data_IF_215902200263
#
_entry.id   IF_215902200263
#
_cell.length_a   1.000
_cell.length_b   1.000
_cell.length_c   1.000
_cell.angle_alpha   90.00
_cell.angle_beta   90.00
_cell.angle_gamma   90.00
#
_symmetry.space_group_name_H-M   'P 1'
#
loop_
_entity.id
_entity.type
_entity.pdbx_description
1 polymer ?
#
# COMPACT_ATOMS: atom_id res chain seq x y z
N UNK A 1 30.47 -47.30 47.92
CA UNK A 1 28.73 -47.74 47.84
C UNK A 1 28.43 -47.66 46.04
N UNK A 2 28.11 -49.26 45.86
CA UNK A 2 26.50 -48.87 44.60
C UNK A 2 27.02 -47.80 43.59
N UNK A 3 27.38 -48.04 42.11
CA UNK A 3 27.15 -48.68 41.50
C UNK A 3 25.82 -48.48 40.82
N UNK A 4 25.65 -47.74 39.96
CA UNK A 4 24.35 -48.23 38.71
C UNK A 4 25.30 -47.90 37.38
N UNK A 5 25.16 -49.01 36.41
CA UNK A 5 25.53 -49.21 35.12
C UNK A 5 24.09 -49.15 34.50
N UNK A 6 23.69 -49.17 32.89
CA UNK A 6 23.25 -49.18 32.02
C UNK A 6 22.92 -48.24 30.89
N UNK A 7 23.25 -48.01 29.73
CA UNK A 7 23.53 -48.99 28.44
C UNK A 7 21.90 -48.71 27.99
N UNK A 8 21.91 -48.64 26.93
CA UNK A 8 20.89 -49.27 26.04
C UNK A 8 20.17 -48.52 24.66
N UNK A 9 21.10 -49.44 23.36
CA UNK A 9 20.56 -48.78 22.08
C UNK A 9 20.60 -47.76 21.20
N UNK A 10 20.65 -47.04 20.17
CA UNK A 10 21.31 -47.78 18.73
C UNK A 10 20.12 -47.98 18.22
N UNK A 11 20.04 -47.53 16.94
CA UNK A 11 19.42 -47.45 15.41
C UNK A 11 17.91 -47.44 15.80
N UNK A 12 17.67 -46.14 14.66
CA UNK A 12 17.12 -46.18 13.13
C UNK A 12 17.24 -45.06 12.64
N UNK A 13 18.06 -45.23 11.24
CA UNK A 13 17.95 -44.24 9.94
C UNK A 13 16.96 -44.66 9.10
N UNK A 14 16.10 -43.43 9.29
CA UNK A 14 14.83 -43.31 8.23
C UNK A 14 15.46 -42.16 6.71
N UNK A 15 15.98 -42.41 5.71
CA UNK A 15 15.96 -41.41 4.98
C UNK A 15 14.36 -40.79 3.91
N UNK A 16 13.99 -40.01 4.83
CA UNK A 16 12.92 -39.03 3.54
C UNK A 16 13.25 -37.74 3.52
N UNK A 17 14.06 -38.41 2.08
CA UNK A 17 13.15 -37.80 0.82
C UNK A 17 12.01 -36.79 0.66
N UNK A 18 12.85 -35.26 -0.26
CA UNK A 18 11.45 -34.55 -0.53
C UNK A 18 10.83 -34.16 0.36
N UNK A 19 10.65 -32.88 0.57
CA UNK A 19 9.93 -31.58 0.98
C UNK A 19 10.55 -30.45 1.25
N UNK A 20 10.70 -29.93 0.33
CA UNK A 20 11.02 -28.46 0.65
C UNK A 20 9.65 -27.90 0.72
N UNK A 21 9.00 -28.49 1.60
CA UNK A 21 7.83 -27.57 2.11
C UNK A 21 8.24 -26.13 2.77
N UNK A 22 8.23 -25.17 2.20
CA UNK A 22 8.70 -23.56 2.93
C UNK A 22 7.64 -23.51 3.85
N UNK A 23 8.26 -23.61 5.23
CA UNK A 23 7.66 -22.86 6.10
C UNK A 23 6.98 -21.57 6.13
N UNK A 24 5.92 -21.51 5.67
CA UNK A 24 5.52 -20.18 5.80
C UNK A 24 4.72 -19.81 7.10
N UNK A 25 4.79 -20.49 7.78
CA UNK A 25 3.69 -20.24 9.23
C UNK A 25 4.79 -19.28 10.22
N UNK A 26 4.12 -18.00 10.11
CA UNK A 26 4.71 -17.16 10.90
C UNK A 26 5.72 -15.66 10.78
N UNK A 27 5.55 -15.45 8.93
CA UNK A 27 5.63 -14.61 8.71
C UNK A 27 4.84 -13.72 9.34
N UNK A 28 4.53 -12.38 9.90
CA UNK A 28 4.03 -11.42 10.96
C UNK A 28 3.22 -10.84 9.34
N UNK A 29 2.19 -10.85 9.48
CA UNK A 29 1.56 -9.82 8.24
C UNK A 29 1.73 -8.67 7.96
N UNK A 30 1.94 -8.29 6.80
CA UNK A 30 2.34 -6.73 6.17
C UNK A 30 1.34 -5.92 6.70
N UNK A 31 1.54 -5.28 7.61
CA UNK A 31 0.85 -4.26 7.85
C UNK A 31 0.72 -3.16 6.67
N UNK A 32 -0.23 -2.64 6.27
CA UNK A 32 0.26 -1.48 5.16
C UNK A 32 -0.72 -0.14 6.26
N UNK A 33 -0.49 1.13 5.63
CA UNK A 33 -1.33 2.17 5.97
C UNK A 33 -1.95 3.28 4.20
N UNK A 34 -3.33 3.23 4.70
CA UNK A 34 -3.40 4.52 3.82
C UNK A 34 -3.92 5.77 4.46
N UNK A 35 -3.49 6.91 3.92
CA UNK A 35 -3.92 8.01 4.05
C UNK A 35 -4.50 9.07 3.23
N UNK A 36 -5.30 9.40 3.18
CA UNK A 36 -6.50 9.75 2.55
C UNK A 36 -6.43 11.27 2.33
N UNK A 37 -6.83 12.12 1.75
CA UNK A 37 -6.57 13.90 1.49
C UNK A 37 -7.63 14.18 0.90
N UNK A 38 -8.46 15.07 1.65
CA UNK A 38 -9.72 15.83 0.97
C UNK A 38 -9.03 17.04 0.09
N UNK A 39 -10.32 17.46 -0.23
CA UNK A 39 -10.07 18.59 -1.33
C UNK A 39 -10.45 19.67 -0.91
N UNK A 40 -10.16 21.12 -0.59
CA UNK A 40 -10.69 21.68 0.06
C UNK A 40 -11.60 22.15 0.24
N UNK A 41 -12.71 22.73 1.40
CA UNK A 41 -13.71 23.20 2.08
C UNK A 41 -14.57 21.49 1.81
N UNK A 42 -13.64 20.69 2.29
CA UNK A 42 -14.39 19.36 2.98
C UNK A 42 -14.78 19.69 4.08
N UNK A 43 -16.06 19.21 4.36
CA UNK A 43 -17.05 19.19 5.56
C UNK A 43 -16.94 18.36 6.71
N UNK A 44 -16.69 18.37 7.66
CA UNK A 44 -16.74 17.54 9.04
C UNK A 44 -17.42 16.07 8.61
N UNK A 45 -18.76 16.61 8.14
CA UNK A 45 -19.42 15.31 7.68
C UNK A 45 -19.31 14.60 6.87
N UNK A 46 -18.16 15.18 6.07
CA UNK A 46 -17.83 14.15 5.09
C UNK A 46 -16.52 13.74 5.49
N UNK A 47 -15.67 14.12 5.99
CA UNK A 47 -14.57 13.69 6.96
C UNK A 47 -15.09 12.42 7.73
N UNK A 48 -16.28 12.52 8.63
CA UNK A 48 -16.74 11.75 9.22
C UNK A 48 -17.23 10.74 8.70
N UNK A 49 -17.86 10.58 7.14
CA UNK A 49 -18.07 9.36 6.25
C UNK A 49 -17.40 8.74 6.11
N UNK A 50 -16.06 9.20 5.60
CA UNK A 50 -14.89 8.61 5.28
C UNK A 50 -14.51 7.87 6.30
N UNK A 51 -14.41 8.55 7.78
CA UNK A 51 -13.69 7.78 8.63
C UNK A 51 -14.84 6.47 9.01
N UNK A 52 -16.33 6.95 9.04
CA UNK A 52 -16.76 6.14 9.58
C UNK A 52 -16.91 4.43 8.46
N UNK A 53 -16.68 5.00 7.22
CA UNK A 53 -16.43 3.66 6.14
C UNK A 53 -15.09 3.17 6.70
N UNK A 54 -14.34 3.86 6.97
CA UNK A 54 -12.96 2.91 7.45
C UNK A 54 -13.06 2.05 8.25
N UNK A 55 -13.91 2.11 9.00
CA UNK A 55 -13.81 1.67 10.64
C UNK A 55 -14.48 0.60 10.56
N UNK A 56 -15.65 0.76 8.94
CA UNK A 56 -16.69 -0.58 8.96
C UNK A 56 -16.04 -1.72 8.00
N UNK A 57 -14.65 -1.43 7.71
CA UNK A 57 -13.59 -1.91 6.57
C UNK A 57 -13.17 -3.30 7.34
N UNK A 58 -13.38 -4.79 6.66
CA UNK A 58 -12.81 -5.99 7.35
C UNK A 58 -11.46 -5.73 7.75
N UNK A 59 -10.15 -6.01 8.54
CA UNK A 59 -8.70 -5.59 8.80
C UNK A 59 -8.36 -4.75 8.99
N UNK A 60 -9.18 -3.28 9.04
CA UNK A 60 -8.76 -2.10 9.27
C UNK A 60 -8.89 -1.70 10.97
N UNK A 61 -7.77 -1.37 11.45
CA UNK A 61 -7.87 -1.14 13.20
C UNK A 61 -7.37 0.21 13.50
N UNK A 62 -6.90 1.00 12.79
CA UNK A 62 -6.27 2.18 13.30
C UNK A 62 -6.45 3.25 12.44
N UNK A 63 -8.15 4.08 12.68
CA UNK A 63 -8.34 4.94 12.24
C UNK A 63 -8.23 6.59 12.57
N UNK A 64 -7.64 7.46 12.10
CA UNK A 64 -7.05 8.55 13.19
C UNK A 64 -7.38 9.50 12.16
N UNK A 65 -8.05 10.91 12.06
CA UNK A 65 -7.89 11.84 11.59
C UNK A 65 -6.32 12.61 11.99
N UNK A 66 -5.47 13.02 11.25
CA UNK A 66 -4.63 13.79 10.72
C UNK A 66 -5.01 15.44 10.36
N UNK A 67 -4.72 16.18 11.29
CA UNK A 67 -4.71 17.44 11.01
C UNK A 67 -3.49 18.29 10.13
N UNK A 68 -3.76 19.10 9.38
CA UNK A 68 -2.39 19.67 8.75
C UNK A 68 -1.58 19.78 9.85
N UNK A 69 -1.48 20.21 10.82
CA UNK A 69 -0.91 20.62 12.00
C UNK A 69 0.14 18.86 11.98
N UNK A 70 -0.46 18.11 12.51
CA UNK A 70 -0.39 16.39 12.62
C UNK A 70 1.11 16.21 11.45
N UNK A 71 0.38 16.16 9.95
CA UNK A 71 0.71 15.79 9.39
C UNK A 71 2.51 16.67 8.59
N UNK A 72 2.31 17.85 9.44
CA UNK A 72 3.78 19.05 9.59
C UNK A 72 4.67 18.30 10.09
N UNK A 73 4.14 18.00 11.20
CA UNK A 73 4.67 18.08 13.11
C UNK A 73 5.63 16.18 12.23
N UNK A 74 4.78 15.57 11.92
CA UNK A 74 5.47 14.17 11.38
C UNK A 74 6.46 14.43 10.20
N UNK A 75 5.94 15.35 8.85
CA UNK A 75 7.17 15.66 8.27
C UNK A 75 8.40 16.42 9.07
N UNK A 76 8.19 17.07 9.84
CA UNK A 76 9.11 17.45 10.12
C UNK A 76 10.72 16.84 11.42
N UNK A 77 10.05 15.47 11.37
CA UNK A 77 10.50 14.31 12.12
C UNK A 77 11.15 13.35 10.89
N UNK A 78 10.25 13.14 9.79
CA UNK A 78 10.58 12.05 9.32
C UNK A 78 11.50 12.94 7.58
N UNK A 79 11.08 14.25 6.93
CA UNK A 79 11.30 14.79 6.21
C UNK A 79 11.44 15.97 6.14
N UNK A 80 12.82 16.75 7.41
CA UNK A 80 12.38 18.09 7.87
C UNK A 80 12.97 18.76 6.54
N UNK A 81 13.64 18.70 5.63
CA UNK A 81 14.17 19.51 4.23
C UNK A 81 12.95 19.62 3.86
N UNK A 82 11.90 18.43 3.47
CA UNK A 82 10.70 19.06 2.73
C UNK A 82 9.87 19.90 3.68
N UNK A 83 9.44 19.40 5.26
CA UNK A 83 8.60 20.20 5.68
C UNK A 83 9.42 21.90 5.92
N UNK A 84 10.85 22.54 5.70
CA UNK A 84 11.13 23.90 5.94
C UNK A 84 10.58 24.57 4.86
N UNK A 85 10.14 24.19 3.47
CA UNK A 85 9.22 24.54 2.49
C UNK A 85 7.79 24.09 2.23
N UNK A 86 7.46 24.32 3.40
CA UNK A 86 5.82 23.87 3.41
C UNK A 86 5.19 24.76 4.86
N UNK A 87 4.01 24.98 4.23
CA UNK A 87 3.14 26.39 5.38
C UNK A 87 2.83 25.26 6.05
N UNK A 88 2.52 24.65 7.44
CA UNK A 88 1.47 23.98 8.15
C UNK A 88 0.56 24.41 7.74
N UNK A 89 -0.01 25.99 7.92
CA UNK A 89 -1.66 26.14 7.21
C UNK A 89 -2.05 25.73 6.37
N UNK A 90 -1.30 25.54 5.35
CA UNK A 90 -1.55 24.98 3.70
C UNK A 90 -1.82 23.41 3.51
N UNK A 91 -1.34 22.53 4.95
CA UNK A 91 -1.43 21.69 4.86
C UNK A 91 -2.52 20.48 4.48
N UNK A 92 -3.35 20.00 3.78
CA UNK A 92 -4.57 19.46 4.04
C UNK A 92 -4.88 18.45 5.27
N UNK A 93 -5.86 18.68 6.10
CA UNK A 93 -6.04 17.01 6.86
C UNK A 93 -6.29 16.13 6.04
N UNK A 94 -5.93 14.94 6.81
CA UNK A 94 -6.21 14.09 6.23
C UNK A 94 -6.95 12.39 7.29
N UNK A 95 -7.44 11.52 6.52
CA UNK A 95 -7.91 10.36 7.49
C UNK A 95 -6.74 9.22 7.53
N UNK A 96 -5.82 8.65 7.99
CA UNK A 96 -4.92 7.74 8.25
C UNK A 96 -5.76 6.67 8.46
N UNK A 97 -5.72 5.13 8.03
CA UNK A 97 -6.23 3.93 8.37
C UNK A 97 -4.76 3.01 8.48
N UNK A 98 -5.28 2.38 9.24
CA UNK A 98 -3.71 0.89 9.39
C UNK A 98 -4.72 -0.68 8.43
N UNK A 99 -4.19 -0.73 7.69
CA UNK A 99 -5.19 -2.26 7.26
C UNK A 99 -3.54 -3.26 7.51
N UNK A 100 -4.48 -4.12 7.97
CA UNK A 100 -3.33 -5.46 8.29
C UNK A 100 -3.31 -6.56 7.82
N UNK A 101 -3.74 -6.30 6.53
CA UNK A 101 -4.17 -7.46 5.22
C UNK A 101 -3.41 -6.47 3.84
N UNK A 102 -2.67 -6.59 3.75
CA UNK A 102 -1.97 -5.84 2.60
C UNK A 102 -2.56 -6.06 1.25
N UNK A 103 -2.92 -6.82 1.08
CA UNK A 103 -3.74 -7.29 -0.16
C UNK A 103 -5.25 -6.59 -0.17
N UNK A 104 -5.66 -6.06 0.61
CA UNK A 104 -6.65 -5.17 0.89
C UNK A 104 -6.56 -3.64 0.43
N UNK A 105 -5.52 -3.28 0.61
CA UNK A 105 -5.02 -1.76 0.22
C UNK A 105 -5.65 -1.16 -0.71
N UNK A 106 -5.04 -1.86 -2.02
CA UNK A 106 -5.79 -1.39 -3.50
C UNK A 106 -7.59 -1.15 -2.96
N UNK A 107 -8.37 -2.34 -3.25
CA UNK A 107 -9.79 -2.24 -3.40
C UNK A 107 -10.53 -1.17 -2.08
N UNK A 108 -9.61 -1.31 -1.11
CA UNK A 108 -10.00 -0.25 -0.81
C UNK A 108 -9.54 1.00 -0.59
N UNK A 109 -8.91 1.57 -1.10
CA UNK A 109 -8.44 2.70 -1.71
C UNK A 109 -8.95 3.02 -3.00
N UNK A 110 -9.81 2.10 -3.72
CA UNK A 110 -10.31 2.18 -4.99
C UNK A 110 -11.65 2.85 -3.69
N UNK A 111 -12.61 2.21 -3.70
CA UNK A 111 -13.60 2.07 -2.28
C UNK A 111 -13.76 3.39 -2.14
N UNK A 112 -12.86 4.04 -1.58
CA UNK A 112 -12.39 5.35 -0.51
C UNK A 112 -12.33 6.60 -1.35
N UNK A 113 -11.59 6.22 -2.99
CA UNK A 113 -11.28 7.31 -3.43
C UNK A 113 -13.02 7.59 -4.29
N UNK A 114 -13.77 6.99 -4.75
CA UNK A 114 -15.34 7.32 -5.06
C UNK A 114 -16.22 7.97 -4.07
N UNK A 115 -15.30 8.29 -2.93
CA UNK A 115 -16.55 9.06 -1.66
C UNK A 115 -15.94 10.65 -2.35
N UNK A 116 -17.24 11.23 -1.55
CA UNK A 116 -17.45 12.90 -1.73
C UNK A 116 -16.37 13.46 -1.16
N UNK A 117 -15.67 14.31 -2.04
CA UNK A 117 -14.48 15.39 -1.47
C UNK A 117 -13.15 14.51 -1.04
N UNK A 118 -12.86 13.18 -1.54
CA UNK A 118 -11.40 12.65 -1.26
C UNK A 118 -10.70 13.09 -2.51
N UNK A 119 -9.74 13.38 -2.67
CA UNK A 119 -9.06 14.23 -3.73
C UNK A 119 -7.75 12.99 -3.80
N UNK A 120 -7.05 12.80 -2.89
CA UNK A 120 -6.51 10.92 -3.05
C UNK A 120 -6.70 10.46 -2.04
N UNK A 121 -6.23 9.21 -2.08
CA UNK A 121 -5.62 8.27 -1.41
C UNK A 121 -4.41 7.75 -1.53
N UNK A 122 -3.07 7.66 -0.96
CA UNK A 122 -1.90 7.22 -0.92
C UNK A 122 -1.76 5.90 -0.28
N UNK A 123 -0.98 4.59 -0.28
CA UNK A 123 -0.96 3.68 0.15
C UNK A 123 0.62 3.43 0.73
N UNK A 124 1.02 2.91 1.92
CA UNK A 124 2.38 3.02 2.52
C UNK A 124 2.49 1.96 3.50
N UNK A 125 3.56 1.55 3.82
CA UNK A 125 4.26 0.77 4.83
C UNK A 125 3.61 1.14 6.07
N UNK A 126 2.96 0.38 7.13
CA UNK A 126 2.73 0.87 8.53
C UNK A 126 3.97 0.47 9.25
N UNK A 127 4.33 1.90 9.53
CA UNK A 127 5.49 2.37 10.33
C UNK A 127 6.47 3.05 9.99
N UNK A 128 6.10 3.58 9.11
CA UNK A 128 7.00 5.14 8.63
C UNK A 128 8.78 4.51 8.19
N UNK A 129 9.20 3.72 8.49
CA UNK A 129 10.53 3.42 8.14
C UNK A 129 10.86 2.31 7.05
N UNK A 130 10.33 2.39 5.36
CA UNK A 130 10.75 1.52 4.52
C UNK A 130 11.93 1.34 4.62
N UNK A 131 12.47 0.19 4.96
CA UNK A 131 14.00 -0.88 4.18
C UNK A 131 13.99 0.31 2.46
N UNK A 132 14.62 1.33 2.62
CA UNK A 132 15.19 1.70 0.97
C UNK A 132 15.07 1.04 0.38
N UNK A 133 15.65 -0.48 0.46
CA UNK A 133 16.61 -1.74 -0.23
C UNK A 133 15.38 -2.54 -0.40
N UNK A 134 13.98 -2.31 -0.26
CA UNK A 134 12.75 -3.18 -0.42
C UNK A 134 11.95 -3.31 -1.29
N UNK A 135 11.87 -4.09 -2.02
CA UNK A 135 11.23 -4.33 -3.23
C UNK A 135 9.33 -3.60 -3.02
N UNK A 136 9.12 -2.88 -3.70
CA UNK A 136 8.11 -2.37 -3.58
C UNK A 136 6.84 -2.93 -5.02
N UNK A 137 5.51 -2.91 -4.52
CA UNK A 137 4.60 -2.98 -5.66
C UNK A 137 4.05 -1.50 -5.73
N UNK A 138 4.10 -1.61 -7.08
CA UNK A 138 3.45 0.33 -8.00
C UNK A 138 2.26 0.03 -8.32
N UNK A 139 0.59 0.32 -8.60
CA UNK A 139 -0.48 0.24 -9.18
C UNK A 139 -0.50 1.93 -9.52
N UNK A 140 -0.22 1.76 -11.00
CA UNK A 140 -0.95 3.02 -11.26
C UNK A 140 -1.96 2.87 -11.98
N UNK A 141 -3.02 3.75 -11.19
CA UNK A 141 -4.46 3.76 -12.01
C UNK A 141 -4.85 4.79 -12.98
N UNK A 142 -5.46 4.59 -14.33
CA UNK A 142 -4.92 4.74 -15.45
C UNK A 142 -6.74 5.47 -15.50
N UNK A 143 -7.07 6.62 -16.08
CA UNK A 143 -8.08 7.12 -16.53
C UNK A 143 -8.49 7.19 -18.48
N UNK A 144 -9.13 7.38 -18.77
CA UNK A 144 -8.95 7.36 -20.74
C UNK A 144 -7.98 7.90 -20.92
N UNK A 145 -6.75 7.20 -21.75
CA UNK A 145 -6.35 7.74 -22.40
C UNK A 145 -4.42 7.98 -22.14
N UNK A 146 -3.34 8.29 -22.64
CA UNK A 146 -1.92 8.33 -22.14
C UNK A 146 -1.53 7.42 -21.97
N UNK A 147 -1.84 6.24 -22.36
CA UNK A 147 -1.18 4.71 -21.97
C UNK A 147 -0.19 5.10 -22.24
N UNK A 148 0.62 5.35 -24.00
CA UNK A 148 1.92 5.51 -24.09
C UNK A 148 2.97 6.44 -23.43
N UNK A 149 2.21 7.61 -22.67
CA UNK A 149 3.02 8.44 -22.24
C UNK A 149 3.14 7.63 -20.68
N UNK A 150 2.67 7.02 -19.93
CA UNK A 150 2.55 6.14 -18.65
C UNK A 150 3.35 4.72 -18.82
N UNK A 151 3.52 4.27 -19.93
CA UNK A 151 4.31 3.14 -19.83
C UNK A 151 5.38 3.70 -20.42
N UNK A 152 6.41 4.77 -20.85
CA UNK A 152 7.46 5.18 -20.90
C UNK A 152 7.75 6.12 -19.69
N UNK A 153 6.95 6.50 -18.68
CA UNK A 153 6.99 7.13 -17.71
C UNK A 153 7.64 6.03 -16.76
N UNK A 154 6.67 5.10 -16.94
CA UNK A 154 7.14 3.50 -15.87
C UNK A 154 8.62 3.19 -16.71
N UNK A 155 8.89 2.99 -17.96
CA UNK A 155 10.70 2.66 -18.52
C UNK A 155 11.22 3.50 -18.00
N UNK A 156 11.22 4.52 -17.64
CA UNK A 156 11.84 5.68 -17.01
C UNK A 156 12.54 5.29 -15.63
N UNK A 157 11.83 4.67 -14.86
CA UNK A 157 12.30 4.58 -13.27
C UNK A 157 13.40 3.67 -13.31
N UNK A 158 14.18 3.61 -12.70
CA UNK A 158 15.28 3.27 -12.43
C UNK A 158 15.21 2.11 -11.74
N UNK A 159 15.31 0.63 -11.96
CA UNK A 159 14.84 -0.60 -11.32
C UNK A 159 13.36 -0.92 -11.52
N UNK A 160 13.04 -0.14 -11.73
CA UNK A 160 11.21 -1.05 -12.71
C UNK A 160 11.57 -2.09 -13.23
N UNK A 161 10.77 -3.25 -12.85
CA UNK A 161 10.20 -4.55 -13.38
C UNK A 161 9.21 -3.86 -14.77
N UNK A 162 9.10 -4.65 -15.94
CA UNK A 162 8.41 -4.52 -16.90
C UNK A 162 7.03 -4.61 -16.14
N UNK A 163 6.25 -3.33 -16.89
CA UNK A 163 4.69 -3.05 -16.44
C UNK A 163 3.59 -4.04 -16.71
N UNK A 164 2.86 -4.52 -16.24
CA UNK A 164 1.63 -5.20 -16.87
C UNK A 164 0.55 -4.77 -16.61
N UNK A 165 -0.30 -4.30 -17.95
CA UNK A 165 -1.58 -3.79 -17.72
C UNK A 165 -3.05 -4.69 -17.10
N UNK A 166 -3.45 -4.31 -16.62
CA UNK A 166 -5.17 -4.93 -16.18
C UNK A 166 -6.01 -3.77 -16.66
N UNK A 167 -6.58 -4.76 -17.03
CA UNK A 167 -8.10 -3.76 -17.58
C UNK A 167 -9.21 -3.73 -16.04
N UNK A 168 -10.14 -2.87 -15.75
CA UNK A 168 -11.10 -2.37 -15.03
C UNK A 168 -11.57 -3.67 -15.20
N UNK A 169 -12.43 -4.71 -15.72
CA UNK A 169 -12.86 -5.60 -15.64
C UNK A 169 -12.27 -6.77 -15.04
N UNK A 170 -11.00 -6.91 -15.37
CA UNK A 170 -10.06 -7.87 -14.58
C UNK A 170 -9.75 -7.22 -13.01
N UNK A 171 -9.90 -5.92 -13.15
CA UNK A 171 -9.46 -5.33 -11.81
C UNK A 171 -10.45 -5.59 -10.72
N UNK A 172 -11.84 -5.53 -11.45
CA UNK A 172 -12.89 -5.75 -10.71
C UNK A 172 -13.38 -7.28 -9.93
N UNK A 173 -13.08 -8.14 -11.21
CA UNK A 173 -13.02 -9.32 -10.86
C UNK A 173 -12.72 -9.67 -10.04
N UNK A 174 -10.94 -9.27 -9.54
CA UNK A 174 -10.26 -10.02 -8.73
C UNK A 174 -10.29 -9.20 -6.83
N UNK A 175 -10.99 -8.37 -7.05
CA UNK A 175 -11.02 -7.50 -5.71
C UNK A 175 -12.77 -7.30 -5.42
N UNK A 176 -13.57 -7.68 -6.10
CA UNK A 176 -15.10 -7.46 -5.75
C UNK A 176 -15.31 -8.22 -4.39
N UNK A 177 -14.88 -9.40 -4.17
CA UNK A 177 -15.01 -10.63 -3.06
C UNK A 177 -13.97 -10.19 -1.91
N UNK A 178 -13.22 -9.73 -2.68
CA UNK A 178 -12.28 -8.80 -0.90
C UNK A 178 -12.80 -7.25 0.15
N UNK A 179 -13.66 -6.93 -0.37
CA UNK A 179 -14.30 -5.78 0.07
C UNK A 179 -16.01 -5.45 -0.34
N UNK A 180 -16.70 -5.86 0.43
CA UNK A 180 -18.20 -5.39 0.18
C UNK A 180 -18.30 -3.94 0.34
N UNK A 181 -19.16 -3.91 -1.31
CA UNK A 181 -19.68 -2.52 -1.74
C UNK A 181 -18.39 -1.69 -2.67
N UNK A 182 -17.64 -2.48 -3.31
CA UNK A 182 -16.70 -2.19 -4.17
C UNK A 182 -17.93 -2.43 -5.42
N UNK A 183 -17.96 -1.23 -6.44
CA UNK A 183 -18.74 -1.43 -7.79
C UNK A 183 -18.08 -1.44 -8.53
N UNK A 184 -18.19 -1.81 -10.07
CA UNK A 184 -17.41 -2.03 -11.34
C UNK A 184 -16.48 -0.77 -11.53
N UNK A 185 -17.62 0.39 -11.87
CA UNK A 185 -16.71 1.94 -11.77
C UNK A 185 -15.66 2.33 -10.90
N UNK A 186 -15.70 2.11 -9.70
CA UNK A 186 -14.18 2.62 -8.82
C UNK A 186 -13.17 1.28 -8.96
N UNK A 187 -13.06 0.14 -9.68
CA UNK A 187 -11.99 -0.88 -10.08
C UNK A 187 -11.44 -0.01 -11.29
N UNK A 188 -10.44 1.00 -11.31
CA UNK A 188 -10.25 1.60 -12.28
C UNK A 188 -8.84 0.48 -13.14
N UNK A 189 -8.67 0.89 -14.69
CA UNK A 189 -7.34 -0.24 -15.27
C UNK A 189 -6.09 0.11 -14.79
N UNK A 190 -5.31 0.02 -14.43
CA UNK A 190 -4.11 0.26 -14.04
C UNK A 190 -2.52 -0.80 -14.98
N UNK A 191 -1.72 0.20 -14.63
CA UNK A 191 -0.07 -0.50 -15.03
C UNK A 191 0.56 -0.75 -13.31
N UNK A 192 0.98 -2.21 -13.54
CA UNK A 192 1.40 -3.26 -12.08
C UNK A 192 2.88 -2.85 -12.41
N UNK A 193 3.52 -2.99 -11.53
CA UNK A 193 5.06 -3.32 -11.35
C UNK A 193 5.75 -3.19 -10.35
N UNK A 194 6.88 -3.59 -10.54
CA UNK A 194 7.58 -3.61 -9.39
C UNK A 194 9.17 -2.63 -9.13
N UNK A 195 9.49 -2.07 -7.91
CA UNK A 195 10.49 -1.15 -7.92
C UNK A 195 11.47 -1.11 -6.86
N UNK A 196 12.56 -1.15 -6.68
CA UNK A 196 13.77 -1.24 -5.88
C UNK A 196 13.89 0.49 -5.47
N UNK A 197 14.06 1.35 -4.05
CA UNK A 197 14.38 2.64 -3.97
C UNK A 197 15.31 2.59 -3.50
N UNK A 198 16.28 2.70 -4.35
CA UNK A 198 17.36 3.34 -4.19
C UNK A 198 17.36 4.86 -3.21
N UNK A 199 16.67 5.17 -1.95
CA UNK A 199 16.63 6.04 -1.28
C UNK A 199 15.35 6.98 -0.88
N UNK A 200 14.17 6.05 -1.02
CA UNK A 200 12.68 6.76 -1.06
C UNK A 200 11.80 6.87 -2.06
N UNK A 201 10.76 6.73 -2.10
CA UNK A 201 9.65 6.68 -2.95
C UNK A 201 9.30 7.80 -3.82
N UNK A 202 9.62 9.48 -2.56
CA UNK A 202 9.08 10.53 -3.80
C UNK A 202 9.23 10.95 -4.75
N UNK A 203 10.71 10.84 -5.32
CA UNK A 203 10.26 11.88 -6.72
C UNK A 203 9.83 11.49 -7.80
N UNK A 204 10.39 9.71 -7.52
CA UNK A 204 9.55 9.06 -9.19
C UNK A 204 8.21 8.44 -9.30
N UNK A 205 7.45 8.38 -7.84
CA UNK A 205 5.97 8.75 -7.73
C UNK A 205 5.52 9.70 -8.10
N UNK A 206 5.94 10.92 -7.95
CA UNK A 206 5.43 12.53 -8.11
C UNK A 206 5.90 12.73 -9.71
N UNK A 207 6.53 12.13 -10.42
CA UNK A 207 7.03 12.26 -11.72
C UNK A 207 5.38 11.36 -12.41
N UNK A 208 5.18 10.47 -11.72
CA UNK A 208 4.42 9.64 -12.40
C UNK A 208 2.86 10.21 -11.63
N UNK A 209 2.53 10.83 -10.73
CA UNK A 209 1.03 11.02 -10.38
C UNK A 209 0.54 12.54 -11.70
N UNK A 210 1.97 13.46 -12.41
CA UNK A 210 2.07 14.03 -13.39
C UNK A 210 1.70 13.97 -14.72
N UNK A 211 1.76 12.41 -14.91
CA UNK A 211 1.65 11.64 -16.19
C UNK A 211 0.38 12.05 -16.86
N UNK A 212 0.03 12.28 -18.07
CA UNK A 212 -1.20 12.61 -18.58
C UNK A 212 -2.07 11.18 -18.63
N UNK A 213 -3.33 11.22 -18.30
CA UNK A 213 -4.19 9.66 -18.07
C UNK A 213 -3.49 9.09 -16.61
N UNK A 214 -3.13 9.63 -15.86
CA UNK A 214 -2.87 9.09 -14.48
C UNK A 214 -3.65 9.21 -13.44
N UNK A 215 -4.28 8.41 -13.01
CA UNK A 215 -5.59 9.06 -12.03
C UNK A 215 -4.89 8.86 -10.70
N UNK A 216 -3.93 7.83 -10.11
CA UNK A 216 -3.43 7.89 -9.06
C UNK A 216 -2.29 7.21 -8.99
N UNK A 217 -1.56 6.84 -8.15
CA UNK A 217 -0.38 6.11 -7.85
C UNK A 217 -0.66 5.12 -6.67
N UNK A 218 -0.94 3.62 -6.58
CA UNK A 218 -0.97 3.43 -4.89
C UNK A 218 0.42 2.42 -5.04
N UNK A 219 1.16 2.64 -3.89
CA UNK A 219 2.25 1.70 -3.45
C UNK A 219 1.58 0.30 -2.13
N UNK A 220 2.10 -0.63 -2.91
CA UNK A 220 1.83 -1.71 -1.67
C UNK A 220 2.71 -2.34 -1.99
N UNK A 221 3.44 -3.66 -0.62
CA UNK A 221 4.25 -4.59 -0.75
C UNK A 221 4.04 -5.55 -1.85
N UNK A 222 5.78 -5.64 -2.43
CA UNK A 222 5.85 -6.02 -3.50
C UNK A 222 4.99 -7.37 -3.72
N UNK A 223 4.86 -8.37 -2.55
CA UNK A 223 3.98 -9.69 -2.24
C UNK A 223 2.71 -9.69 -2.84
N UNK A 224 2.42 -8.39 -3.15
CA UNK A 224 0.62 -7.98 -3.25
C UNK A 224 0.12 -7.84 -4.47
N UNK A 225 1.47 -7.35 -5.73
CA UNK A 225 1.13 -7.08 -6.95
C UNK A 225 0.89 -8.71 -7.44
#
# INVERSE_FOLDING_TARGET
MKRLTAVLAVLLAVASVGGCGGDDGDKPAVKSAISVFFYEGATTAQRDAVEARLRSLPKVTEVQLQTGEDVYRLLQSTDPETAKHLDPSGLPDSVRAVITDAALVEPVSDLIAGMPKVASVTGDAAGGSADPKAERGVIVKVENGGQTDIEDAIKAIPQASAATFESSADAYKRMKDRVEGLEQQDALASYRFKVTYAGGISREQQALVNVKGVRRVIVVPAGVL
#
